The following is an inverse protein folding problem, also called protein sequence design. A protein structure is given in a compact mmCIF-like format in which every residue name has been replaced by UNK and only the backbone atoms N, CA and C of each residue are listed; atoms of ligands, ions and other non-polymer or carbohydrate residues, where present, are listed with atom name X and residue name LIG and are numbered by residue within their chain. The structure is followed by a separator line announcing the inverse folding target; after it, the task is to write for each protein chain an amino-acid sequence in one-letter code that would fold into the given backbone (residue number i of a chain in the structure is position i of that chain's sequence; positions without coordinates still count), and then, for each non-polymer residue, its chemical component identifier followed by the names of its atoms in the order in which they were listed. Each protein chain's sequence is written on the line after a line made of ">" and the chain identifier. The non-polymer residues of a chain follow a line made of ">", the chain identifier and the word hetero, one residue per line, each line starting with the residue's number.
data_IF_399110566024
#
_entry.id   IF_399110566024
#
_cell.length_a   1.000
_cell.length_b   1.000
_cell.length_c   1.000
_cell.angle_alpha   90.00
_cell.angle_beta   90.00
_cell.angle_gamma   90.00
#
_symmetry.space_group_name_H-M   'P 1'
#
loop_
_entity.id
_entity.type
_entity.pdbx_description
1 polymer ?
#
# COMPACT_ATOMS: atom_id res chain seq x y z
N UNK A 1 12.93 -1.98 11.22
CA UNK A 1 11.41 -2.89 10.82
C UNK A 1 10.59 -2.77 11.94
N UNK A 2 9.31 -2.48 11.71
CA UNK A 2 8.13 -1.40 13.05
C UNK A 2 8.01 -3.27 13.26
N UNK A 3 7.42 -2.85 14.34
CA UNK A 3 6.93 -4.01 15.34
C UNK A 3 5.89 -4.67 14.70
N UNK A 4 5.60 -5.84 14.07
CA UNK A 4 4.43 -5.74 13.14
C UNK A 4 3.16 -6.37 14.44
N UNK A 5 3.05 -6.03 15.95
CA UNK A 5 1.89 -5.86 16.71
C UNK A 5 1.51 -4.47 16.87
N UNK A 6 2.53 -3.53 16.10
CA UNK A 6 1.98 -1.98 16.17
C UNK A 6 1.68 -1.79 15.14
N UNK A 7 2.13 -1.87 14.22
CA UNK A 7 1.83 -1.39 12.76
C UNK A 7 0.17 -1.48 12.23
N UNK A 8 0.25 -1.29 10.64
CA UNK A 8 -1.21 -1.55 9.78
C UNK A 8 -1.77 -2.93 9.82
N UNK A 9 -1.59 -3.83 10.96
CA UNK A 9 -1.78 -4.78 10.66
C UNK A 9 -3.29 -4.77 11.28
N UNK A 10 -4.32 -6.25 10.86
CA UNK A 10 -5.12 -6.09 11.19
C UNK A 10 -5.18 -7.67 11.60
N UNK A 11 -5.57 -8.14 12.49
CA UNK A 11 -6.54 -9.52 12.52
C UNK A 11 -7.49 -10.15 11.67
N UNK A 12 -7.67 -11.81 11.55
CA UNK A 12 -8.84 -11.75 10.28
C UNK A 12 -9.24 -13.43 11.24
N UNK A 13 -9.87 -13.84 10.52
CA UNK A 13 -10.21 -15.43 11.03
C UNK A 13 -10.64 -16.22 9.14
N UNK A 14 -10.00 -17.19 9.45
CA UNK A 14 -9.37 -18.05 7.86
C UNK A 14 -10.97 -18.33 7.50
N UNK A 15 -12.37 -17.98 8.08
CA UNK A 15 -13.49 -18.63 7.78
C UNK A 15 -14.06 -17.51 7.11
N UNK A 16 -13.46 -16.25 6.92
CA UNK A 16 -13.61 -14.95 6.80
C UNK A 16 -12.97 -14.74 5.26
N UNK A 17 -12.03 -15.54 4.71
CA UNK A 17 -10.81 -15.63 4.13
C UNK A 17 -11.00 -16.29 2.57
N UNK A 18 -11.12 -15.66 2.00
CA UNK A 18 -11.48 -16.22 0.56
C UNK A 18 -10.22 -16.07 -0.66
N UNK A 19 -9.39 -17.39 -0.67
CA UNK A 19 -8.57 -16.86 -1.63
C UNK A 19 -8.80 -18.28 -3.10
N UNK A 20 -8.77 -17.75 -4.17
CA UNK A 20 -8.67 -18.35 -5.18
C UNK A 20 -7.83 -17.74 -6.24
N UNK A 21 -7.54 -18.34 -7.27
CA UNK A 21 -6.73 -17.65 -8.72
C UNK A 21 -6.94 -16.37 -8.68
N UNK A 22 -6.38 -14.99 -9.06
CA UNK A 22 -6.82 -13.78 -9.70
C UNK A 22 -7.91 -13.75 -8.71
N UNK A 23 -7.92 -13.95 -7.36
CA UNK A 23 -9.43 -13.23 -6.71
C UNK A 23 -8.74 -13.55 -4.80
N UNK A 24 -8.65 -12.60 -4.12
CA UNK A 24 -8.58 -12.76 -3.50
C UNK A 24 -9.22 -11.62 -1.90
N UNK A 25 -10.31 -12.34 -0.75
CA UNK A 25 -10.87 -11.47 0.25
C UNK A 25 -10.99 -11.98 1.17
N UNK A 26 -10.45 -10.72 2.12
CA UNK A 26 -10.53 -10.92 3.78
C UNK A 26 -11.49 -9.84 4.48
N UNK A 27 -12.13 -10.09 5.52
CA UNK A 27 -12.30 -9.23 6.89
C UNK A 27 -11.13 -8.94 7.33
N UNK A 28 -10.68 -7.74 7.59
CA UNK A 28 -10.06 -6.79 8.30
C UNK A 28 -10.74 -6.78 10.20
N UNK A 29 -10.41 -7.44 11.16
CA UNK A 29 -11.75 -7.20 11.97
C UNK A 29 -11.56 -5.92 12.62
N UNK A 30 -10.06 -5.69 12.98
CA UNK A 30 -9.43 -4.41 13.80
C UNK A 30 -10.56 -3.07 13.57
N UNK A 31 -10.71 -3.13 12.01
CA UNK A 31 -11.11 -1.92 11.22
C UNK A 31 -12.73 -2.09 10.74
N UNK A 32 -12.97 -3.24 11.19
CA UNK A 32 -14.77 -3.85 10.11
C UNK A 32 -14.18 -3.52 8.38
N UNK A 33 -12.97 -3.47 8.32
CA UNK A 33 -12.87 -3.39 6.72
C UNK A 33 -13.15 -4.76 6.13
N UNK A 34 -13.91 -4.22 4.78
CA UNK A 34 -13.96 -5.85 3.86
C UNK A 34 -12.46 -5.65 2.59
N UNK A 35 -11.78 -6.17 2.70
CA UNK A 35 -10.82 -5.98 1.33
C UNK A 35 -10.80 -6.91 0.05
N UNK A 36 -11.40 -6.61 -0.90
CA UNK A 36 -11.03 -7.56 -2.12
C UNK A 36 -10.39 -7.05 -2.97
N UNK A 37 -9.40 -8.29 -3.41
CA UNK A 37 -7.89 -7.56 -4.43
C UNK A 37 -8.36 -9.02 -5.02
N UNK A 38 -7.88 -8.26 -6.75
CA UNK A 38 -8.13 -8.70 -7.91
C UNK A 38 -6.70 -8.24 -8.75
N UNK A 39 -6.47 -8.52 -10.25
CA UNK A 39 -4.94 -7.69 -11.05
C UNK A 39 -5.66 -8.43 -12.45
N UNK A 40 -5.02 -7.70 -12.94
CA UNK A 40 -4.96 -8.06 -14.43
C UNK A 40 -3.16 -8.50 -14.47
N UNK A 41 -2.53 -8.73 -15.60
CA UNK A 41 -1.29 -8.51 -16.28
C UNK A 41 -0.62 -7.32 -15.95
N UNK A 42 -1.09 -6.45 -15.74
CA UNK A 42 -0.21 -4.85 -15.48
C UNK A 42 -1.22 -3.88 -14.35
N UNK A 43 -2.72 -4.37 -13.82
CA UNK A 43 -2.83 -3.44 -13.20
C UNK A 43 -3.59 -4.38 -11.69
N UNK A 44 -3.30 -4.07 -10.53
CA UNK A 44 -3.93 -4.03 -9.26
C UNK A 44 -5.11 -3.63 -8.93
N UNK A 45 -6.47 -4.22 -8.64
CA UNK A 45 -7.58 -3.71 -8.03
C UNK A 45 -7.94 -3.87 -7.13
N UNK A 46 -8.28 -3.08 -6.14
CA UNK A 46 -8.56 -3.48 -4.70
C UNK A 46 -9.82 -2.25 -4.38
N UNK A 47 -10.49 -3.12 -3.89
CA UNK A 47 -11.71 -2.75 -2.92
C UNK A 47 -11.91 -2.91 -1.78
N UNK A 48 -11.94 -1.59 -0.95
CA UNK A 48 -12.35 -1.91 0.16
C UNK A 48 -13.57 -1.25 0.81
N UNK A 49 -14.16 -2.28 1.38
CA UNK A 49 -15.86 -1.88 1.93
C UNK A 49 -15.79 -1.53 3.40
N UNK A 50 -16.07 -0.07 3.58
CA UNK A 50 -15.62 0.29 5.12
C UNK A 50 -17.16 0.20 5.51
N UNK A 51 -17.14 0.35 7.15
CA UNK A 51 -18.09 0.69 7.77
C UNK A 51 -18.47 1.90 7.89
N UNK A 52 -20.07 2.12 8.36
CA UNK A 52 -20.40 3.82 7.87
C UNK A 52 -19.85 3.79 8.67
N UNK A 53 -18.88 5.71 8.37
CA UNK A 53 -17.86 6.16 9.55
C UNK A 53 -17.64 7.57 8.68
N UNK A 54 -17.57 8.21 9.62
CA UNK A 54 -17.08 9.99 8.61
C UNK A 54 -15.27 9.70 9.01
N UNK A 55 -14.84 8.94 9.34
CA UNK A 55 -12.98 8.51 9.47
C UNK A 55 -12.66 7.35 8.95
N UNK A 56 -13.02 7.54 7.58
CA UNK A 56 -12.40 6.34 7.06
C UNK A 56 -10.73 6.66 5.79
N UNK A 57 -10.17 6.48 5.58
CA UNK A 57 -8.81 6.28 5.54
C UNK A 57 -8.15 5.27 4.74
N UNK A 58 -7.55 6.11 3.72
CA UNK A 58 -6.50 5.14 2.82
C UNK A 58 -5.21 5.35 2.63
N UNK A 59 -4.53 4.91 3.31
CA UNK A 59 -3.11 5.43 3.48
C UNK A 59 -2.35 4.12 2.26
N UNK A 60 -2.00 5.11 1.26
CA UNK A 60 -0.68 4.83 0.39
C UNK A 60 0.71 4.84 1.08
N UNK A 61 1.24 3.68 1.64
CA UNK A 61 2.48 3.65 2.12
C UNK A 61 3.74 3.35 1.12
N UNK A 62 4.60 4.51 0.58
CA UNK A 62 4.89 3.92 -0.58
C UNK A 62 6.81 3.76 0.11
N UNK A 63 6.77 4.20 1.61
CA UNK A 63 8.19 4.01 1.85
C UNK A 63 8.70 2.67 3.05
N UNK A 64 7.98 2.45 3.06
CA UNK A 64 7.64 0.99 4.08
C UNK A 64 8.09 -0.13 3.12
N UNK A 65 9.53 -0.52 3.98
CA UNK A 65 10.34 -1.53 3.72
C UNK A 65 9.40 -3.13 3.49
N UNK A 66 9.79 -3.52 2.69
CA UNK A 66 8.95 -4.86 2.56
C UNK A 66 9.76 -6.49 2.10
N UNK A 67 10.67 -6.76 3.04
CA UNK A 67 11.46 -7.91 2.56
C UNK A 67 12.51 -7.42 1.96
N UNK A 68 12.86 -7.71 0.66
CA UNK A 68 13.91 -7.89 0.23
C UNK A 68 13.99 -5.98 -0.54
N UNK A 69 13.10 -5.44 -0.56
CA UNK A 69 13.23 -4.12 -0.72
C UNK A 69 14.16 -3.25 -0.52
N UNK A 70 14.43 -3.49 0.79
CA UNK A 70 16.08 -3.07 1.14
C UNK A 70 15.80 -1.34 1.67
N UNK A 71 16.21 -0.45 2.19
CA UNK A 71 16.18 0.85 2.49
C UNK A 71 15.49 1.60 1.17
N UNK A 72 14.53 2.76 2.12
CA UNK A 72 14.55 3.71 0.91
C UNK A 72 14.84 5.15 0.83
N UNK A 73 15.56 5.36 -0.28
CA UNK A 73 16.63 6.47 -0.21
C UNK A 73 15.96 7.81 0.02
N UNK A 74 14.93 7.80 -0.94
CA UNK A 74 14.01 8.91 -1.30
C UNK A 74 12.48 8.57 -1.83
N UNK A 75 11.18 9.47 -2.12
CA UNK A 75 9.85 8.55 -2.30
C UNK A 75 9.50 10.29 -2.61
N UNK A 76 8.10 10.05 -3.55
CA UNK A 76 7.28 10.79 -3.37
C UNK A 76 6.14 10.52 -3.94
N UNK A 77 4.88 11.06 -3.63
CA UNK A 77 3.88 10.77 -3.74
C UNK A 77 3.15 12.11 -4.00
N UNK A 78 2.27 12.58 -5.65
CA UNK A 78 1.09 13.56 -5.56
C UNK A 78 -0.01 12.80 -5.69
N UNK A 79 -1.19 13.46 -4.91
CA UNK A 79 -2.39 12.91 -5.52
C UNK A 79 -3.16 14.14 -5.99
N UNK A 80 -3.71 14.01 -7.00
CA UNK A 80 -4.87 15.05 -7.75
C UNK A 80 -5.91 14.87 -7.17
N UNK A 81 -6.68 15.88 -6.63
CA UNK A 81 -7.86 15.66 -6.62
C UNK A 81 -9.27 15.82 -7.38
N UNK A 82 -8.69 16.35 -8.35
CA UNK A 82 -9.75 16.75 -10.04
C UNK A 82 -10.10 15.25 -10.39
N UNK A 83 -8.68 14.68 -10.67
CA UNK A 83 -8.95 13.58 -11.21
C UNK A 83 -9.26 12.12 -10.76
N UNK A 84 -9.12 12.24 -9.41
CA UNK A 84 -8.41 11.00 -8.24
C UNK A 84 -7.82 10.37 -8.66
N UNK A 85 -6.40 10.86 -8.94
CA UNK A 85 -5.24 9.88 -9.62
C UNK A 85 -4.21 10.13 -8.19
N UNK A 86 -3.47 9.30 -8.21
CA UNK A 86 -1.77 9.59 -7.69
C UNK A 86 -1.17 9.03 -8.26
N UNK A 87 0.21 9.77 -8.56
CA UNK A 87 1.12 8.99 -9.00
C UNK A 87 2.46 9.11 -7.95
N UNK A 88 3.36 8.48 -8.22
CA UNK A 88 4.77 8.56 -7.45
C UNK A 88 5.51 7.39 -7.70
N UNK A 89 7.05 7.77 -6.80
CA UNK A 89 8.11 7.08 -7.15
C UNK A 89 8.89 7.25 -6.01
N UNK A 90 9.40 5.69 -5.63
CA UNK A 90 10.50 5.47 -4.71
C UNK A 90 12.13 4.93 -5.54
N UNK A 91 12.81 5.19 -4.74
CA UNK A 91 13.98 5.22 -4.73
C UNK A 91 14.51 3.90 -3.71
N UNK A 92 14.74 3.17 -3.66
CA UNK A 92 15.68 1.61 -2.70
C UNK A 92 16.50 1.23 -3.03
N UNK A 93 17.29 0.46 -2.22
CA UNK A 93 18.89 0.01 -1.92
C UNK A 93 18.24 -1.60 -1.85
N UNK A 94 17.62 -2.37 -2.88
CA UNK A 94 17.32 -3.41 -2.65
C UNK A 94 18.26 -4.66 -2.08
N UNK A 95 18.13 -5.45 -1.65
CA UNK A 95 19.25 -5.92 -0.85
C UNK A 95 20.01 -7.13 -1.35
N UNK A 96 19.10 -8.10 -2.40
CA UNK A 96 19.86 -8.86 -2.94
C UNK A 96 20.68 -8.05 -4.59
N UNK A 97 20.16 -6.90 -4.54
CA UNK A 97 21.45 -6.12 -5.65
C UNK A 97 22.30 -5.65 -4.99
N UNK A 98 22.01 -5.13 -3.71
CA UNK A 98 23.68 -4.89 -2.96
C UNK A 98 24.21 -5.66 -2.82
N UNK A 99 23.62 -7.07 -3.14
CA UNK A 99 24.74 -8.49 -2.87
C UNK A 99 25.78 -8.02 -3.97
N UNK A 100 25.43 -7.73 -5.35
CA UNK A 100 26.07 -7.98 -6.53
C UNK A 100 26.56 -6.75 -6.98
N UNK A 101 26.13 -5.81 -6.98
CA UNK A 101 26.37 -3.94 -6.90
C UNK A 101 26.40 -3.24 -6.04
N UNK A 102 27.41 -3.00 -5.38
CA UNK A 102 26.93 -1.94 -3.88
C UNK A 102 26.79 -0.75 -4.33
N UNK A 103 25.97 -0.05 -3.54
CA UNK A 103 25.74 1.77 -3.97
C UNK A 103 24.40 1.83 -5.10
N UNK A 104 24.03 0.33 -5.79
CA UNK A 104 22.99 0.65 -6.94
C UNK A 104 21.58 0.71 -6.81
N UNK A 105 21.30 1.86 -6.99
CA UNK A 105 19.70 2.15 -6.25
C UNK A 105 18.57 1.53 -7.71
N UNK A 106 17.23 1.27 -7.13
CA UNK A 106 15.89 1.10 -8.12
C UNK A 106 15.46 2.01 -8.31
N UNK A 107 15.03 2.54 -8.81
CA UNK A 107 13.89 3.39 -8.44
C UNK A 107 12.46 2.87 -9.34
N UNK A 108 11.33 2.77 -8.72
CA UNK A 108 10.06 2.39 -9.43
C UNK A 108 9.38 3.29 -9.36
N UNK A 109 8.15 3.51 -10.19
CA UNK A 109 7.07 4.04 -10.32
C UNK A 109 5.69 3.32 -10.12
N UNK A 110 4.64 4.31 -9.02
CA UNK A 110 3.19 3.68 -8.86
C UNK A 110 2.42 5.25 -9.37
N UNK A 111 1.15 4.46 -10.17
CA UNK A 111 0.47 5.37 -11.07
C UNK A 111 -0.96 4.55 -10.30
N UNK A 112 -1.99 5.19 -10.25
CA UNK A 112 -3.66 4.84 -9.42
C UNK A 112 -4.85 5.71 -9.70
N UNK A 113 -5.71 5.33 -9.33
CA UNK A 113 -7.19 5.87 -9.42
C UNK A 113 -7.98 5.79 -7.83
N UNK A 114 -8.37 6.14 -7.39
CA UNK A 114 -9.48 6.45 -6.42
C UNK A 114 -10.88 6.65 -7.07
N UNK A 115 -11.95 5.99 -6.98
CA UNK A 115 -13.43 5.86 -7.15
C UNK A 115 -13.98 6.96 -6.90
N UNK A 116 -13.57 7.36 -5.60
CA UNK A 116 -14.19 8.72 -4.69
C UNK A 116 -12.89 9.20 -4.39
N UNK A 117 -14.11 11.06 -4.92
CA UNK A 117 -13.07 11.77 -4.36
C UNK A 117 -12.51 12.25 -2.78
N UNK A 118 -11.17 11.87 -2.64
CA UNK A 118 -11.27 12.21 -1.20
C UNK A 118 -11.53 13.67 -0.49
N UNK A 119 -11.74 13.77 0.68
CA UNK A 119 -12.53 15.12 1.51
C UNK A 119 -11.00 16.24 1.93
N UNK A 120 -10.10 15.27 2.33
CA UNK A 120 -8.84 15.70 2.73
C UNK A 120 -7.63 14.31 2.31
N UNK A 121 -6.67 15.15 1.94
CA UNK A 121 -5.23 14.56 1.51
C UNK A 121 -4.21 15.44 2.20
N UNK A 122 -3.46 14.31 2.65
CA UNK A 122 -1.92 14.69 3.28
C UNK A 122 -0.94 13.76 2.96
N UNK A 123 0.05 14.14 3.16
CA UNK A 123 1.84 13.43 3.14
C UNK A 123 2.05 13.11 4.85
N UNK A 124 2.30 11.78 5.29
CA UNK A 124 2.95 12.32 6.38
C UNK A 124 4.50 11.34 5.80
N UNK A 125 5.69 11.46 7.13
CA UNK A 125 6.96 11.16 6.83
C UNK A 125 7.11 10.47 8.25
N UNK A 126 6.90 9.53 8.29
CA UNK A 126 7.66 8.58 9.62
C UNK A 126 9.49 9.02 10.05
N UNK A 127 9.13 10.32 10.49
CA UNK A 127 10.64 9.66 11.63
C UNK A 127 11.27 8.72 12.21
N UNK A 128 11.87 8.08 12.34
CA UNK A 128 12.13 6.53 12.61
C UNK A 128 12.98 7.12 14.05
#
# INVERSE_FOLDING_TARGET
>A
MENPETGYRSSFDRKDEIARPGYYKVKLKDYDVTAELTATKRVGFHKYTFPKSDSAYVILDIGNELGESGDVKDAEVTYNPEDRTFTGWVITYPKYVQKYQQGAEVKMFVAGEINKKAEEAGTFISDK
#
